data_IF_448039682563
#
_entry.id   IF_448039682563
#
_cell.length_a   1.000
_cell.length_b   1.000
_cell.length_c   1.000
_cell.angle_alpha   90.00
_cell.angle_beta   90.00
_cell.angle_gamma   90.00
#
_symmetry.space_group_name_H-M   'P 1'
#
loop_
_entity.id
_entity.type
_entity.pdbx_description
1 polymer ?
#
# COMPACT_ATOMS: atom_id res chain seq x y z
N UNK A 1 -18.00 -8.83 -1.15
CA UNK A 1 -18.86 -9.76 -0.06
C UNK A 1 -18.54 -11.19 -0.49
N UNK A 2 -17.61 -11.51 -0.59
CA UNK A 2 -16.71 -12.94 -1.11
C UNK A 2 -15.93 -13.59 0.40
N UNK A 3 -15.69 -12.76 1.03
CA UNK A 3 -14.84 -12.82 2.51
C UNK A 3 -15.69 -12.53 3.36
N UNK A 4 -17.20 -12.79 3.19
CA UNK A 4 -18.06 -12.15 4.27
C UNK A 4 -19.28 -13.39 4.36
N UNK A 5 -18.92 -14.80 4.56
CA UNK A 5 -19.88 -16.01 4.26
C UNK A 5 -19.94 -16.21 5.47
N UNK A 6 -19.45 -15.76 6.62
CA UNK A 6 -20.25 -16.25 8.18
C UNK A 6 -20.20 -14.77 8.88
N UNK A 7 -21.77 -14.36 8.64
CA UNK A 7 -22.38 -13.02 8.96
C UNK A 7 -22.56 -12.66 10.84
N UNK A 8 -22.28 -14.43 11.50
CA UNK A 8 -22.69 -14.89 13.20
C UNK A 8 -21.79 -13.84 14.06
N UNK A 9 -20.68 -13.10 13.74
CA UNK A 9 -20.23 -12.48 14.41
C UNK A 9 -19.61 -10.85 14.41
N UNK A 10 -20.25 -10.11 13.36
CA UNK A 10 -19.79 -8.73 12.92
C UNK A 10 -20.81 -8.12 12.05
N UNK A 11 -21.21 -6.97 12.48
CA UNK A 11 -22.15 -6.29 11.79
C UNK A 11 -21.01 -5.23 10.64
N UNK A 12 -21.73 -5.16 9.27
CA UNK A 12 -21.06 -4.22 8.30
C UNK A 12 -22.03 -3.23 8.02
N UNK A 13 -21.55 -1.96 8.76
CA UNK A 13 -22.21 -0.53 8.45
C UNK A 13 -21.40 -0.05 7.07
N UNK A 14 -22.54 -0.15 5.94
CA UNK A 14 -21.86 0.84 4.55
C UNK A 14 -22.67 2.06 4.66
N UNK A 15 -21.98 3.27 4.15
CA UNK A 15 -22.82 4.22 3.36
C UNK A 15 -23.93 4.08 2.69
N UNK A 16 -24.84 3.94 2.90
CA UNK A 16 -25.96 4.14 1.79
C UNK A 16 -25.31 5.28 0.27
N UNK A 17 -26.16 4.72 -0.90
CA UNK A 17 -25.87 5.72 -1.87
C UNK A 17 -26.37 7.06 -1.93
N UNK A 18 -27.57 7.23 -1.15
CA UNK A 18 -28.15 8.50 -0.77
C UNK A 18 -27.64 9.33 0.19
N UNK A 19 -26.90 8.62 1.28
CA UNK A 19 -26.20 9.05 2.48
C UNK A 19 -25.48 9.91 2.05
N UNK A 20 -25.35 10.99 3.06
CA UNK A 20 -24.06 11.37 3.16
C UNK A 20 -22.59 11.62 3.85
N UNK A 21 -21.95 11.68 3.53
CA UNK A 21 -20.71 11.46 4.04
C UNK A 21 -20.82 12.03 5.92
N UNK A 22 -21.50 13.19 5.90
CA UNK A 22 -22.38 13.80 7.61
C UNK A 22 -22.34 12.89 7.99
N UNK A 23 -23.65 12.54 7.35
CA UNK A 23 -24.94 11.42 7.71
C UNK A 23 -24.66 10.62 7.89
N UNK A 24 -23.43 9.75 7.48
CA UNK A 24 -22.88 8.65 7.63
C UNK A 24 -22.43 8.21 8.67
N UNK A 25 -21.16 9.59 9.05
CA UNK A 25 -20.37 9.76 10.24
C UNK A 25 -21.05 10.05 11.45
N UNK A 26 -21.86 10.75 11.29
CA UNK A 26 -23.42 10.61 12.41
C UNK A 26 -23.35 9.15 12.85
N UNK A 27 -23.95 8.70 12.14
CA UNK A 27 -24.65 7.31 12.53
C UNK A 27 -23.61 6.21 13.08
N UNK A 28 -22.59 6.22 12.16
CA UNK A 28 -21.22 5.49 13.21
C UNK A 28 -21.09 6.10 14.29
N UNK A 29 -20.76 7.67 14.56
CA UNK A 29 -20.32 8.12 15.84
C UNK A 29 -21.73 7.66 16.81
N UNK A 30 -23.17 7.41 16.46
CA UNK A 30 -23.83 7.11 17.63
C UNK A 30 -23.94 5.73 17.97
N UNK A 31 -23.44 4.70 16.79
CA UNK A 31 -22.77 3.34 16.83
C UNK A 31 -21.88 3.17 17.50
N UNK A 32 -20.66 4.15 17.61
CA UNK A 32 -19.26 3.98 18.51
C UNK A 32 -19.89 4.36 19.80
N UNK A 33 -20.85 5.21 20.00
CA UNK A 33 -20.96 5.85 21.65
C UNK A 33 -21.76 4.83 22.35
N UNK A 34 -22.21 3.74 21.70
CA UNK A 34 -23.01 2.63 22.53
C UNK A 34 -22.76 1.46 22.51
N UNK A 35 -21.85 1.35 21.94
CA UNK A 35 -22.08 -0.34 21.06
C UNK A 35 -20.44 -0.41 21.31
N UNK A 36 -19.37 0.58 20.78
CA UNK A 36 -18.34 -0.06 20.72
C UNK A 36 -16.96 0.73 21.49
N UNK A 37 -16.16 0.11 22.22
CA UNK A 37 -15.24 0.49 23.29
C UNK A 37 -13.80 1.27 22.68
N UNK A 38 -13.92 0.13 21.67
CA UNK A 38 -12.14 0.88 20.63
C UNK A 38 -12.64 1.16 19.12
N UNK A 39 -11.95 2.22 18.64
CA UNK A 39 -12.07 2.08 17.25
C UNK A 39 -10.57 2.58 16.57
N UNK A 40 -10.98 1.71 15.60
CA UNK A 40 -9.90 1.37 14.91
C UNK A 40 -10.13 2.55 13.29
N UNK A 41 -9.43 3.48 12.95
CA UNK A 41 -9.45 3.98 12.03
C UNK A 41 -8.22 3.82 10.69
N UNK A 42 -8.42 3.22 9.66
CA UNK A 42 -7.81 3.00 8.37
C UNK A 42 -6.80 3.86 8.03
N UNK A 43 -8.09 4.90 7.84
CA UNK A 43 -7.92 5.83 6.48
C UNK A 43 -8.95 7.58 6.78
N UNK A 44 -8.14 8.27 6.99
CA UNK A 44 -9.06 9.60 6.66
C UNK A 44 -8.49 10.31 5.34
N UNK A 45 -9.56 10.58 4.31
CA UNK A 45 -9.03 10.94 3.16
C UNK A 45 -8.63 12.58 3.41
N UNK A 46 -7.52 12.74 2.91
CA UNK A 46 -6.69 13.94 3.11
C UNK A 46 -6.93 15.12 2.67
N UNK A 47 -8.65 15.27 1.63
CA UNK A 47 -8.76 16.52 0.92
C UNK A 47 -9.80 17.75 1.60
N UNK A 48 -9.26 19.03 1.73
CA UNK A 48 -9.87 20.10 2.54
C UNK A 48 -11.47 19.66 2.23
N UNK A 49 -12.00 19.22 1.27
CA UNK A 49 -13.63 18.91 1.07
C UNK A 49 -14.56 18.30 2.15
N UNK A 50 -13.44 17.50 2.71
CA UNK A 50 -13.88 16.07 3.63
C UNK A 50 -13.52 16.26 4.86
N UNK A 51 -12.44 17.50 4.87
CA UNK A 51 -12.26 17.51 6.52
C UNK A 51 -13.63 18.31 7.68
N UNK A 52 -13.83 19.04 7.11
CA UNK A 52 -15.17 19.24 8.07
C UNK A 52 -16.20 18.15 9.23
N UNK A 53 -16.18 16.97 7.83
CA UNK A 53 -16.81 16.03 8.70
C UNK A 53 -16.01 15.15 9.37
N UNK A 54 -14.56 14.87 9.35
CA UNK A 54 -14.11 14.27 10.29
C UNK A 54 -13.80 15.64 11.28
N UNK A 55 -13.71 16.98 11.36
CA UNK A 55 -13.45 17.29 12.44
C UNK A 55 -14.99 17.54 13.51
N UNK A 56 -15.98 17.51 12.91
CA UNK A 56 -17.03 17.21 14.09
C UNK A 56 -17.15 15.49 14.17
N UNK A 57 -16.62 14.76 14.03
CA UNK A 57 -16.82 13.40 14.41
C UNK A 57 -16.06 13.14 15.43
N UNK A 58 -17.24 12.69 16.46
CA UNK A 58 -15.78 12.79 18.30
C UNK A 58 -17.16 11.63 18.64
N UNK A 59 -16.52 10.43 18.55
CA UNK A 59 -17.16 9.11 19.31
C UNK A 59 -16.21 8.87 20.64
N UNK A 60 -16.92 8.64 21.63
CA UNK A 60 -16.51 8.69 23.35
C UNK A 60 -16.15 7.61 23.20
N UNK A 61 -15.62 7.06 22.30
CA UNK A 61 -15.13 5.46 22.70
C UNK A 61 -13.25 5.46 22.32
N UNK A 62 -12.56 4.66 22.74
CA UNK A 62 -11.52 5.19 22.29
C UNK A 62 -10.98 5.29 20.79
N UNK A 63 -9.70 5.81 20.61
CA UNK A 63 -9.75 5.95 18.86
C UNK A 63 -8.11 5.62 17.81
N UNK A 64 -8.00 4.92 17.81
CA UNK A 64 -6.94 4.22 17.23
C UNK A 64 -6.75 4.60 15.63
N UNK A 65 -5.70 5.48 14.82
CA UNK A 65 -5.51 5.78 14.13
C UNK A 65 -4.34 4.98 12.94
N UNK A 66 -4.63 3.84 12.13
CA UNK A 66 -3.87 3.18 11.05
C UNK A 66 -2.78 4.72 10.60
N UNK A 67 -1.80 4.92 10.43
CA UNK A 67 -0.93 5.75 10.04
C UNK A 67 0.25 4.92 9.12
N UNK A 68 -0.52 5.35 7.72
CA UNK A 68 0.84 4.94 6.73
C UNK A 68 1.59 5.40 6.10
N UNK A 69 1.55 6.70 6.37
CA UNK A 69 2.68 7.70 5.86
C UNK A 69 2.84 8.79 6.86
N UNK A 70 4.51 8.37 7.44
CA UNK A 70 4.18 9.16 8.72
C UNK A 70 4.96 10.76 8.56
N UNK A 71 5.35 10.91 7.78
CA UNK A 71 5.26 12.18 7.77
C UNK A 71 4.23 13.11 7.31
N UNK A 72 3.38 12.74 6.13
CA UNK A 72 2.54 13.19 6.10
C UNK A 72 1.27 13.30 7.45
N UNK A 73 1.38 12.88 8.19
CA UNK A 73 0.49 13.01 9.80
C UNK A 73 1.48 13.78 10.65
N UNK A 74 3.00 13.38 10.50
CA UNK A 74 3.41 13.94 11.96
C UNK A 74 4.48 14.67 12.02
N UNK A 75 4.97 14.41 10.88
CA UNK A 75 5.72 16.04 10.22
C UNK A 75 5.57 16.61 8.79
N UNK A 76 4.70 17.13 8.72
CA UNK A 76 3.90 17.68 7.61
C UNK A 76 5.21 19.02 7.72
N UNK A 77 5.32 19.46 5.71
CA UNK A 77 5.94 20.33 5.56
C UNK A 77 5.63 20.62 4.13
N UNK A 78 5.51 22.50 4.06
CA UNK A 78 5.28 22.64 2.61
C UNK A 78 5.22 22.60 1.32
N UNK A 79 4.38 21.78 1.01
CA UNK A 79 4.80 21.28 -0.57
C UNK A 79 4.62 22.75 -1.50
N UNK A 80 5.51 22.84 -2.53
CA UNK A 80 5.81 24.20 -2.86
C UNK A 80 6.13 23.81 -4.67
N UNK A 81 4.48 23.22 -5.18
CA UNK A 81 4.89 22.73 -6.81
C UNK A 81 3.73 24.03 -7.46
N UNK A 82 4.77 24.78 -8.37
CA UNK A 82 4.04 26.12 -9.24
C UNK A 82 3.21 24.70 -10.55
N UNK A 83 3.76 23.77 -10.81
CA UNK A 83 2.65 22.95 -11.94
C UNK A 83 1.17 22.66 -11.50
N UNK A 84 1.34 22.53 -10.37
CA UNK A 84 -0.47 21.91 -9.69
C UNK A 84 -0.64 22.56 -8.71
N UNK A 85 -0.93 23.95 -8.18
CA UNK A 85 -1.19 25.06 -7.62
C UNK A 85 -2.51 24.51 -6.54
N UNK A 86 -3.67 24.13 -7.41
CA UNK A 86 -4.16 23.75 -6.40
C UNK A 86 -4.16 22.52 -5.79
N UNK A 87 -3.54 21.45 -6.31
CA UNK A 87 -3.35 20.15 -5.09
C UNK A 87 -2.15 20.83 -4.15
N UNK A 88 -1.60 22.05 -4.54
CA UNK A 88 0.13 22.35 -3.28
C UNK A 88 -1.08 23.19 -2.11
N UNK A 89 -1.87 23.92 -2.51
CA UNK A 89 -2.58 24.83 -1.63
C UNK A 89 -3.77 23.40 -0.82
N UNK A 90 -4.48 22.52 -1.77
CA UNK A 90 -5.51 21.55 -1.00
C UNK A 90 -4.44 20.43 0.20
N UNK A 91 -3.37 20.35 -0.38
CA UNK A 91 -1.51 19.58 0.53
C UNK A 91 -1.73 20.58 2.13
N UNK A 92 -1.38 21.56 1.40
CA UNK A 92 -0.18 22.55 2.48
C UNK A 92 -1.85 22.86 3.81
N UNK A 93 -3.11 22.94 3.26
CA UNK A 93 -4.31 23.28 3.81
C UNK A 93 -4.52 22.35 4.98
N UNK A 94 -5.19 21.22 4.13
CA UNK A 94 -5.26 19.55 4.98
C UNK A 94 -4.37 19.07 5.64
N UNK A 95 -3.26 19.44 5.17
CA UNK A 95 -2.03 18.88 6.44
C UNK A 95 -2.16 19.78 7.89
N UNK A 96 -2.51 21.00 7.68
CA UNK A 96 -1.87 22.02 9.05
C UNK A 96 -3.27 21.48 9.61
N UNK A 97 -4.67 21.05 9.18
CA UNK A 97 -5.86 21.04 9.63
C UNK A 97 -5.89 19.78 10.17
N UNK A 98 -5.42 18.98 9.64
CA UNK A 98 -5.11 17.81 10.24
C UNK A 98 -4.56 17.64 11.83
N UNK A 99 -3.44 17.58 11.51
CA UNK A 99 -2.37 18.03 12.19
C UNK A 99 -2.90 18.86 13.55
N UNK A 100 -3.46 19.58 13.61
CA UNK A 100 -4.15 20.78 14.53
C UNK A 100 -5.18 20.02 15.09
N UNK A 101 -6.24 19.61 14.83
CA UNK A 101 -7.68 19.16 14.63
C UNK A 101 -7.57 17.80 14.64
N UNK A 102 -7.15 17.07 13.97
CA UNK A 102 -8.07 16.19 13.90
C UNK A 102 -7.15 14.86 14.41
N UNK A 103 -5.67 15.11 14.43
CA UNK A 103 -4.83 14.24 14.63
C UNK A 103 -4.52 13.99 16.03
N UNK A 104 -4.88 15.07 16.85
CA UNK A 104 -4.91 14.85 18.60
C UNK A 104 -5.84 14.05 18.93
N UNK A 105 -7.47 14.69 18.21
CA UNK A 105 -8.30 13.32 18.55
C UNK A 105 -8.27 11.78 19.12
N UNK A 106 -6.86 11.03 18.04
CA UNK A 106 -6.89 10.07 18.25
C UNK A 106 -5.40 9.51 19.74
N UNK A 107 -6.40 8.68 20.77
CA UNK A 107 -5.31 7.91 21.52
C UNK A 107 -4.58 7.36 21.35
N UNK A 108 -3.89 6.85 20.25
CA UNK A 108 -3.10 5.81 19.92
C UNK A 108 -2.64 6.23 18.56
N UNK A 109 -1.80 5.54 17.68
CA UNK A 109 -1.60 5.49 16.66
C UNK A 109 -0.97 3.46 16.34
N UNK A 110 -1.31 3.45 15.34
CA UNK A 110 -1.28 1.82 14.87
C UNK A 110 0.00 1.88 13.60
N UNK A 111 1.14 1.78 13.63
CA UNK A 111 1.73 1.73 12.66
C UNK A 111 2.31 0.31 11.47
N UNK A 112 2.29 -0.24 10.62
CA UNK A 112 2.80 -1.56 10.00
C UNK A 112 3.67 -2.24 10.34
N UNK A 113 4.97 -1.87 10.55
CA UNK A 113 6.09 -2.30 10.77
C UNK A 113 6.95 -1.30 11.99
N UNK A 114 7.63 -2.22 12.61
CA UNK A 114 8.62 -1.65 13.57
C UNK A 114 9.36 -0.06 13.01
N UNK A 115 9.98 -0.07 11.85
CA UNK A 115 10.93 0.68 11.71
C UNK A 115 9.94 2.03 11.03
N UNK A 116 9.12 2.15 11.08
CA UNK A 116 7.70 3.69 11.13
C UNK A 116 7.60 3.99 12.79
N UNK A 117 7.72 2.81 14.03
CA UNK A 117 7.81 3.46 15.09
C UNK A 117 8.93 3.83 15.68
N UNK A 118 9.93 3.05 15.39
CA UNK A 118 11.23 3.72 15.60
C UNK A 118 11.69 5.10 14.81
N UNK A 119 11.01 5.25 13.98
CA UNK A 119 11.33 6.88 13.27
C UNK A 119 10.79 7.35 13.95
N UNK A 120 9.12 7.39 14.08
CA UNK A 120 8.55 8.31 14.75
C UNK A 120 8.94 8.84 16.29
N UNK A 121 9.74 8.07 17.30
CA UNK A 121 9.98 7.63 18.74
C UNK A 121 11.10 8.83 18.47
N UNK A 122 12.31 8.70 17.67
CA UNK A 122 13.74 9.36 17.14
C UNK A 122 13.19 10.54 16.37
N UNK A 123 12.58 10.63 15.84
CA UNK A 123 11.92 12.22 14.90
C UNK A 123 10.87 13.08 15.16
N UNK A 124 10.21 12.28 16.27
CA UNK A 124 9.02 13.56 16.61
C UNK A 124 8.64 13.52 17.77
N UNK A 125 7.74 14.37 18.19
CA UNK A 125 7.51 14.91 20.00
C UNK A 125 6.17 14.10 19.62
N UNK A 126 6.03 12.80 19.42
CA UNK A 126 4.53 12.06 19.71
C UNK A 126 4.95 11.63 21.29
N UNK A 127 4.17 11.61 22.06
CA UNK A 127 4.20 10.89 22.86
C UNK A 127 3.25 10.13 23.26
N UNK A 128 1.92 9.71 22.86
CA UNK A 128 0.87 8.73 22.99
C UNK A 128 1.43 7.26 22.36
N UNK A 129 0.66 6.63 22.60
CA UNK A 129 1.26 5.06 22.31
C UNK A 129 1.27 4.99 20.75
N UNK A 130 1.61 3.94 20.46
CA UNK A 130 2.11 3.41 19.05
C UNK A 130 2.60 2.17 18.78
N UNK A 131 1.20 1.42 18.55
CA UNK A 131 0.76 0.19 18.49
C UNK A 131 1.62 -0.37 16.80
N UNK A 132 2.17 -1.59 16.46
CA UNK A 132 2.60 -1.88 15.27
C UNK A 132 1.92 -3.26 15.34
N UNK A 133 0.76 -3.06 14.25
CA UNK A 133 -0.10 -4.01 13.79
C UNK A 133 0.43 -4.15 12.39
N UNK A 134 0.42 -5.58 11.34
CA UNK A 134 0.61 -5.57 10.16
C UNK A 134 -0.87 -5.58 9.67
N UNK A 135 -1.30 -5.05 8.06
CA UNK A 135 -2.14 -5.26 7.77
C UNK A 135 -2.60 -6.61 6.91
N UNK A 136 -1.73 -7.79 6.83
CA UNK A 136 -1.78 -8.69 6.24
C UNK A 136 -0.95 -9.74 7.48
N UNK A 137 -2.11 -11.61 7.38
CA UNK A 137 -1.70 -12.36 7.83
C UNK A 137 -1.21 -12.97 6.78
N UNK A 138 -0.87 -14.62 6.71
CA UNK A 138 -0.30 -15.60 6.62
C UNK A 138 -1.95 -16.44 6.12
N UNK A 139 -1.95 -16.31 4.96
CA UNK A 139 -3.54 -16.90 4.50
C UNK A 139 -3.07 -18.04 3.86
N UNK A 140 -3.90 -19.19 4.73
CA UNK A 140 -3.35 -20.89 4.14
C UNK A 140 -3.69 -20.83 2.83
N UNK A 141 -3.09 -19.93 1.68
CA UNK A 141 -3.77 -20.40 0.29
C UNK A 141 -3.89 -21.74 -0.03
N UNK A 142 -4.40 -22.49 -0.41
CA UNK A 142 -4.58 -23.91 -0.46
C UNK A 142 -3.44 -23.93 -2.00
N UNK A 143 -2.02 -24.42 -1.78
CA UNK A 143 -1.13 -25.09 -2.60
C UNK A 143 -1.44 -25.59 -3.27
N UNK A 144 -2.41 -24.97 -4.87
CA UNK A 144 -2.54 -26.11 -5.68
C UNK A 144 -1.84 -27.01 -6.35
N UNK A 145 -2.10 -27.86 -6.31
CA UNK A 145 -1.50 -29.54 -6.36
C UNK A 145 -0.56 -29.74 -6.89
N UNK A 146 0.45 -30.11 -6.36
CA UNK A 146 1.93 -30.30 -6.40
C UNK A 146 2.52 -29.61 -7.75
N UNK A 147 3.02 -27.93 -7.59
CA UNK A 147 4.07 -27.47 -8.13
C UNK A 147 5.12 -28.49 -8.71
N UNK A 148 4.55 -28.55 -10.26
CA UNK A 148 5.79 -29.14 -11.36
C UNK A 148 6.56 -28.82 -10.87
N UNK A 149 7.38 -29.11 -10.16
CA UNK A 149 9.08 -28.39 -10.17
C UNK A 149 9.59 -28.87 -11.86
N UNK A 150 9.55 -27.89 -12.51
CA UNK A 150 10.08 -28.02 -13.88
C UNK A 150 11.65 -26.84 -13.91
N UNK A 151 11.77 -27.20 -12.46
CA UNK A 151 13.53 -26.94 -12.04
C UNK A 151 13.75 -25.19 -12.46
N UNK A 152 12.70 -24.41 -12.54
CA UNK A 152 12.41 -23.22 -12.63
C UNK A 152 12.75 -22.07 -11.55
N UNK A 153 13.42 -21.39 -11.35
CA UNK A 153 13.34 -20.26 -10.38
C UNK A 153 12.13 -19.31 -10.68
N UNK A 154 11.15 -18.80 -10.62
CA UNK A 154 9.81 -18.20 -10.86
C UNK A 154 9.99 -16.80 -10.04
N UNK A 155 10.65 -16.07 -10.48
CA UNK A 155 10.80 -14.30 -9.54
C UNK A 155 9.41 -13.28 -10.37
N UNK A 156 8.83 -13.24 -8.99
CA UNK A 156 7.57 -12.07 -9.41
C UNK A 156 8.04 -10.98 -8.90
N UNK A 157 7.51 -9.65 -9.73
CA UNK A 157 7.46 -8.04 -9.09
C UNK A 157 5.91 -7.45 -9.41
N UNK A 158 5.16 -7.62 -8.63
CA UNK A 158 4.17 -7.13 -8.29
C UNK A 158 4.02 -5.81 -7.80
N UNK A 159 3.00 -5.13 -8.37
CA UNK A 159 2.72 -3.95 -8.58
C UNK A 159 2.63 -3.12 -9.50
N UNK A 160 2.05 -2.05 -9.02
CA UNK A 160 1.80 -0.95 -10.39
C UNK A 160 2.89 -0.80 -11.27
N UNK A 161 3.23 -0.29 -12.49
CA UNK A 161 4.63 0.34 -12.88
C UNK A 161 4.59 1.61 -12.76
N UNK A 162 5.24 1.98 -12.45
CA UNK A 162 4.98 3.75 -11.61
C UNK A 162 6.35 4.40 -11.86
N UNK A 163 7.12 5.05 -12.36
CA UNK A 163 8.22 5.79 -12.33
C UNK A 163 8.46 6.15 -11.14
N UNK A 164 8.00 6.75 -10.51
CA UNK A 164 8.40 7.31 -8.84
C UNK A 164 8.18 6.69 -7.40
N UNK A 165 7.53 5.32 -7.86
CA UNK A 165 7.57 3.71 -7.08
C UNK A 165 8.68 3.00 -7.36
N UNK A 166 8.80 3.26 -8.51
CA UNK A 166 9.52 1.84 -9.41
C UNK A 166 11.08 2.20 -9.53
N UNK A 167 12.04 1.60 -9.71
CA UNK A 167 13.52 1.24 -10.33
C UNK A 167 13.69 0.00 -11.34
N UNK A 168 13.17 0.13 -12.29
CA UNK A 168 13.39 -0.92 -13.57
C UNK A 168 14.97 -0.83 -14.09
N UNK A 169 15.66 0.43 -14.31
CA UNK A 169 17.11 0.71 -14.62
C UNK A 169 17.64 -0.47 -13.83
N UNK A 170 17.21 -0.53 -12.71
CA UNK A 170 18.48 -1.79 -12.20
C UNK A 170 17.90 -3.20 -12.08
N UNK A 171 16.83 -3.59 -12.70
CA UNK A 171 16.63 -4.60 -13.00
C UNK A 171 16.59 -5.05 -14.16
N UNK A 172 16.76 -4.42 -15.45
CA UNK A 172 16.76 -5.08 -16.47
C UNK A 172 18.31 -5.64 -16.84
N UNK A 173 19.16 -4.79 -16.22
CA UNK A 173 20.84 -5.69 -16.16
C UNK A 173 20.63 -6.85 -16.11
N UNK A 174 20.60 -6.81 -15.00
CA UNK A 174 19.87 -8.17 -13.73
C UNK A 174 19.45 -9.43 -14.95
N UNK A 175 18.23 -9.20 -14.80
CA UNK A 175 17.36 -10.16 -15.69
C UNK A 175 18.44 -10.86 -17.36
N UNK A 176 18.72 -9.37 -17.83
CA UNK A 176 19.21 -10.26 -19.30
C UNK A 176 20.43 -10.91 -19.03
N UNK A 177 21.21 -10.43 -17.90
CA UNK A 177 21.99 -11.78 -17.56
C UNK A 177 22.21 -12.49 -16.58
N UNK A 178 20.89 -12.64 -16.25
CA UNK A 178 20.23 -13.96 -15.63
C UNK A 178 19.77 -14.72 -16.74
N UNK A 179 19.22 -14.24 -17.68
CA UNK A 179 18.50 -15.31 -18.89
C UNK A 179 19.42 -15.97 -19.99
N UNK A 180 20.66 -14.85 -20.18
CA UNK A 180 22.05 -15.36 -20.60
C UNK A 180 22.65 -16.39 -19.95
N UNK A 181 23.07 -16.25 -18.69
CA UNK A 181 23.96 -17.38 -17.68
C UNK A 181 22.58 -18.72 -17.54
N UNK A 182 21.56 -18.40 -17.73
CA UNK A 182 20.66 -19.21 -17.06
C UNK A 182 19.38 -19.86 -17.62
N UNK A 183 19.98 -19.76 -19.13
CA UNK A 183 18.98 -19.89 -20.47
C UNK A 183 17.35 -21.14 -19.74
N UNK A 184 16.47 -21.01 -19.75
CA UNK A 184 15.36 -21.94 -19.35
C UNK A 184 15.39 -22.35 -18.10
N UNK A 185 16.14 -21.82 -17.34
CA UNK A 185 16.31 -22.10 -15.74
C UNK A 185 15.41 -20.79 -14.93
N UNK A 186 14.93 -19.79 -15.26
CA UNK A 186 14.42 -18.58 -14.91
C UNK A 186 13.18 -17.68 -15.28
N UNK A 187 12.13 -17.81 -14.80
CA UNK A 187 10.99 -17.22 -14.84
C UNK A 187 10.83 -16.19 -14.56
N UNK A 188 10.36 -14.73 -15.21
CA UNK A 188 10.09 -13.18 -14.72
C UNK A 188 8.84 -13.28 -14.23
N UNK A 189 7.72 -12.97 -13.67
CA UNK A 189 6.48 -12.26 -14.02
C UNK A 189 6.22 -10.93 -13.64
N UNK A 190 6.25 -9.96 -14.29
CA UNK A 190 6.03 -8.58 -13.99
C UNK A 190 4.46 -8.29 -13.53
N UNK A 191 4.11 -8.22 -12.99
CA UNK A 191 2.21 -8.27 -12.38
C UNK A 191 2.03 -6.97 -11.65
N UNK A 192 2.16 -6.27 -12.53
CA UNK A 192 1.73 -4.94 -13.19
C UNK A 192 1.17 -4.13 -13.93
N UNK A 193 0.14 -3.30 -13.55
CA UNK A 193 -0.65 -2.56 -14.89
C UNK A 193 0.37 -1.08 -14.98
N UNK A 194 0.50 -0.94 -16.21
CA UNK A 194 1.40 0.19 -17.21
C UNK A 194 0.70 1.24 -16.75
N UNK A 195 1.47 2.21 -15.85
CA UNK A 195 0.84 3.70 -15.63
C UNK A 195 1.70 4.66 -16.70
N UNK A 196 1.12 5.70 -17.35
CA UNK A 196 1.95 6.90 -18.38
C UNK A 196 2.35 5.94 -18.91
N UNK A 197 3.50 6.96 -19.49
CA UNK A 197 4.26 7.01 -21.09
C UNK A 197 5.44 5.63 -19.76
N UNK A 198 5.98 5.65 -19.33
CA UNK A 198 6.95 5.26 -18.23
C UNK A 198 6.49 3.48 -18.30
N UNK A 199 5.53 3.19 -17.87
CA UNK A 199 4.78 2.12 -17.63
C UNK A 199 4.35 1.32 -18.97
N UNK A 200 4.46 2.00 -20.01
CA UNK A 200 4.35 1.47 -21.61
C UNK A 200 5.60 1.64 -21.92
N UNK A 201 6.36 1.88 -21.77
CA UNK A 201 7.98 1.89 -22.20
C UNK A 201 8.48 0.71 -21.38
N UNK A 202 8.60 0.59 -20.31
CA UNK A 202 8.62 -0.81 -19.44
C UNK A 202 7.73 -2.11 -20.05
N UNK A 203 7.00 -2.01 -19.96
CA UNK A 203 6.31 -3.19 -20.87
C UNK A 203 7.06 -3.45 -22.35
N UNK A 204 7.39 -2.44 -22.99
CA UNK A 204 7.52 -3.00 -24.35
C UNK A 204 9.19 -3.17 -24.51
N UNK A 205 10.12 -3.27 -23.00
CA UNK A 205 11.00 -3.54 -22.84
C UNK A 205 11.20 -4.95 -22.30
N UNK A 206 10.13 -5.12 -21.45
CA UNK A 206 9.76 -6.74 -21.52
C UNK A 206 9.52 -7.40 -22.43
N UNK A 207 8.84 -7.14 -22.90
CA UNK A 207 8.27 -7.69 -24.56
C UNK A 207 9.31 -8.03 -25.28
N UNK A 208 10.39 -6.94 -25.99
CA UNK A 208 11.22 -7.32 -26.58
C UNK A 208 12.16 -7.99 -26.01
N UNK A 209 12.47 -8.31 -24.56
CA UNK A 209 12.84 -9.91 -24.02
C UNK A 209 12.22 -11.04 -24.29
N UNK A 210 11.08 -11.01 -24.41
CA UNK A 210 10.43 -12.44 -24.27
C UNK A 210 10.34 -12.55 -26.19
N UNK A 211 10.51 -11.59 -26.67
CA UNK A 211 10.13 -12.34 -28.29
C UNK A 211 11.77 -12.72 -28.60
N UNK A 212 13.16 -12.33 -27.67
CA UNK A 212 14.25 -13.09 -27.78
C UNK A 212 14.49 -14.13 -27.37
N UNK A 213 13.58 -14.78 -27.06
CA UNK A 213 13.02 -15.98 -26.19
C UNK A 213 13.45 -16.02 -24.73
N UNK A 214 13.54 -14.89 -24.39
CA UNK A 214 13.80 -14.70 -22.37
C UNK A 214 12.11 -15.38 -21.80
N UNK A 215 12.32 -16.46 -20.99
CA UNK A 215 10.91 -16.48 -20.24
C UNK A 215 10.65 -15.12 -19.29
N UNK A 216 9.82 -14.79 -19.85
CA UNK A 216 9.19 -13.51 -19.18
C UNK A 216 7.94 -13.39 -19.60
N UNK A 217 6.77 -13.10 -18.61
CA UNK A 217 5.32 -12.35 -18.57
C UNK A 217 4.90 -11.66 -18.05
N UNK A 218 4.76 -10.55 -18.77
CA UNK A 218 4.17 -9.38 -18.52
C UNK A 218 3.00 -8.88 -19.27
N UNK A 219 1.87 -8.43 -18.09
CA UNK A 219 0.45 -7.49 -18.48
C UNK A 219 0.48 -6.14 -18.57
N UNK A 220 -0.01 -6.22 -19.36
CA UNK A 220 -0.50 -4.57 -20.21
C UNK A 220 -1.84 -4.35 -19.68
N UNK A 221 -2.76 -4.61 -19.07
CA UNK A 221 -3.82 -4.45 -18.31
C UNK A 221 -3.52 -4.91 -16.79
N UNK A 222 -4.80 -4.57 -16.35
CA UNK A 222 -5.71 -4.70 -14.76
C UNK A 222 -5.14 -6.68 -14.33
N UNK A 223 -4.75 -7.13 -13.80
CA UNK A 223 -4.27 -8.63 -13.40
C UNK A 223 -5.52 -9.03 -12.91
N UNK A 224 -6.37 -9.83 -12.98
CA UNK A 224 -7.61 -10.48 -11.97
C UNK A 224 -6.94 -10.84 -10.83
N UNK A 225 -8.18 -10.80 -9.93
CA UNK A 225 -7.07 -11.56 -8.20
C UNK A 225 -6.62 -12.92 -8.35
N UNK A 226 -7.75 -13.45 -9.03
CA UNK A 226 -7.32 -14.90 -8.89
C UNK A 226 -5.82 -15.08 -9.52
N UNK A 227 -5.72 -14.78 -10.78
CA UNK A 227 -4.47 -14.96 -11.52
C UNK A 227 -3.19 -14.67 -10.93
N UNK A 228 -3.72 -13.09 -10.51
CA UNK A 228 -2.52 -12.85 -9.37
C UNK A 228 -2.16 -13.95 -8.07
N UNK A 229 -3.10 -14.04 -7.34
CA UNK A 229 -2.78 -15.20 -6.28
C UNK A 229 -2.31 -16.43 -6.71
N UNK A 230 -2.69 -17.02 -7.93
CA UNK A 230 -1.90 -17.72 -8.33
C UNK A 230 -0.44 -17.77 -8.64
N UNK A 231 -0.16 -17.47 -9.47
CA UNK A 231 1.43 -16.61 -9.64
C UNK A 231 2.17 -16.08 -8.58
N UNK A 232 1.94 -15.27 -7.59
CA UNK A 232 2.12 -15.35 -5.74
C UNK A 232 2.33 -16.56 -5.75
N UNK A 233 1.03 -17.61 -5.22
CA UNK A 233 1.66 -18.83 -4.84
C UNK A 233 2.29 -19.86 -5.37
N UNK A 234 2.53 -19.65 -7.25
CA UNK A 234 3.79 -20.58 -7.82
C UNK A 234 4.77 -20.10 -7.80
N UNK A 235 4.88 -18.56 -7.45
CA UNK A 235 6.49 -18.05 -7.56
C UNK A 235 7.09 -18.66 -5.84
N UNK A 236 8.37 -18.39 -6.31
CA UNK A 236 9.35 -18.69 -5.60
C UNK A 236 10.12 -17.69 -4.62
N UNK A 237 10.50 -16.42 -5.19
CA UNK A 237 10.54 -14.84 -4.88
C UNK A 237 10.25 -13.99 -5.42
N UNK A 238 9.58 -13.02 -4.48
CA UNK A 238 9.06 -11.43 -4.97
C UNK A 238 10.25 -10.36 -5.09
N UNK A 239 10.49 -10.20 -5.80
CA UNK A 239 11.53 -9.43 -6.18
C UNK A 239 10.62 -7.50 -6.48
N UNK A 240 11.14 -6.74 -5.59
CA UNK A 240 10.29 -5.45 -5.36
C UNK A 240 11.71 -4.34 -5.86
N UNK A 241 11.78 -3.96 -6.92
CA UNK A 241 12.75 -2.48 -7.50
C UNK A 241 11.92 -1.55 -7.27
N UNK A 242 11.59 -0.82 -5.53
CA UNK A 242 11.20 -0.07 -4.65
C UNK A 242 12.18 1.36 -5.28
N UNK A 243 11.65 2.45 -5.44
CA UNK A 243 12.26 3.63 -5.19
C UNK A 243 12.29 3.92 -4.11
N UNK A 244 13.64 4.11 -3.12
CA UNK A 244 13.53 4.41 -1.34
C UNK A 244 12.43 5.67 -1.54
N UNK A 245 13.34 6.88 -1.94
CA UNK A 245 12.38 7.79 -2.09
C UNK A 245 10.16 7.83 -2.71
N UNK A 246 10.17 8.18 -2.35
CA UNK A 246 8.64 8.62 -2.75
C UNK A 246 7.67 9.90 -2.44
N UNK A 247 6.72 9.81 -2.73
CA UNK A 247 5.55 10.71 -2.27
C UNK A 247 4.60 10.46 -1.76
N UNK A 248 3.90 10.79 -0.81
CA UNK A 248 2.30 10.39 -0.26
C UNK A 248 1.13 11.16 -1.33
N UNK A 249 0.30 10.64 -0.94
CA UNK A 249 -1.04 11.23 -1.61
C UNK A 249 -0.65 13.24 -1.46
N UNK A 250 -0.22 13.65 -0.88
CA UNK A 250 -0.09 14.85 0.00
C UNK A 250 1.13 15.84 -1.16
N UNK A 251 2.01 15.12 -2.11
CA UNK A 251 2.83 15.68 -2.48
C UNK A 251 4.31 15.18 -1.41
N UNK A 252 3.90 15.13 -0.29
CA UNK A 252 5.28 15.07 0.75
C UNK A 252 5.78 14.26 0.65
N UNK A 253 7.23 14.16 0.57
CA UNK A 253 8.62 13.29 0.56
C UNK A 253 7.94 12.02 1.63
N UNK A 254 8.79 11.07 1.47
CA UNK A 254 8.42 9.43 2.30
C UNK A 254 9.43 8.75 1.66
N UNK A 255 9.80 7.71 2.73
CA UNK A 255 11.09 7.07 2.69
C UNK A 255 10.44 5.80 3.13
N UNK A 256 10.54 4.61 1.92
CA UNK A 256 9.81 3.69 2.15
C UNK A 256 11.01 2.91 3.15
N UNK A 257 10.27 1.87 4.08
CA UNK A 257 11.00 1.16 5.04
C UNK A 257 11.47 1.96 6.55
N UNK A 258 11.31 3.33 6.38
CA UNK A 258 11.53 4.44 7.15
C UNK A 258 9.87 4.97 7.88
N UNK A 259 9.55 5.64 6.83
CA UNK A 259 8.27 6.81 7.19
C UNK A 259 7.23 6.07 6.42
N UNK A 260 7.28 5.28 5.44
CA UNK A 260 5.94 4.31 5.05
C UNK A 260 6.55 3.06 3.89
N UNK A 261 5.61 2.03 4.13
CA UNK A 261 5.10 1.09 3.84
C UNK A 261 5.09 0.50 2.49
N UNK A 262 5.59 -0.76 2.03
CA UNK A 262 5.22 -0.82 0.71
C UNK A 262 4.52 -2.11 0.89
N UNK A 263 3.44 -2.01 0.36
CA UNK A 263 1.70 -3.24 -0.02
C UNK A 263 3.26 -4.78 -0.70
N UNK A 264 4.30 -4.88 -0.88
CA UNK A 264 4.63 -5.72 -1.78
C UNK A 264 5.20 -6.79 -0.29
N UNK A 265 5.28 -5.76 0.42
CA UNK A 265 5.55 -6.88 1.95
C UNK A 265 4.10 -7.35 2.72
N UNK A 266 3.36 -7.28 2.47
CA UNK A 266 1.88 -7.76 2.77
C UNK A 266 1.73 -9.28 1.78
N UNK A 267 2.86 -8.82 0.36
CA UNK A 267 2.13 -9.87 -0.54
C UNK A 267 3.81 -11.30 0.05
N UNK A 268 4.42 -10.67 0.69
CA UNK A 268 5.63 -12.03 1.15
C UNK A 268 4.92 -12.18 2.27
N UNK A 269 4.23 -11.54 2.87
CA UNK A 269 4.07 -12.23 4.11
C UNK A 269 2.25 -13.42 4.13
N UNK A 270 1.60 -13.01 3.34
CA UNK A 270 -0.09 -13.55 2.55
C UNK A 270 0.70 -14.84 2.25
N UNK A 271 1.59 -14.93 1.59
CA UNK A 271 2.50 -16.10 0.18
C UNK A 271 3.19 -16.70 0.78
N UNK A 272 3.72 -16.56 1.98
CA UNK A 272 4.71 -17.06 2.82
C UNK A 272 6.21 -17.19 1.74
N UNK A 273 6.62 -16.01 0.88
CA UNK A 273 7.28 -15.86 -0.17
C UNK A 273 8.85 -14.84 0.55
N UNK A 274 10.17 -15.45 0.17
CA UNK A 274 10.93 -14.47 0.41
C UNK A 274 11.19 -13.59 -0.42
N UNK A 275 11.34 -12.17 0.14
CA UNK A 275 11.46 -11.30 -0.69
C UNK A 275 12.79 -10.28 -0.91
N UNK A 276 13.30 -9.92 -1.83
CA UNK A 276 14.44 -8.90 -2.28
C UNK A 276 13.88 -7.58 -2.60
N UNK A 277 14.04 -6.58 -2.21
CA UNK A 277 14.34 -5.01 -1.48
C UNK A 277 15.55 -4.44 -1.59
N UNK A 278 15.55 -2.89 -1.96
CA UNK A 278 17.42 -2.32 -2.15
C UNK A 278 16.95 -1.82 -0.72
#
# INVERSE_FOLDING_TARGET
>A
EIYLKDKKNYDIILKKDSESIYSFLKRVEHICNYKIDLLFINTIHETCIDLPYYLKFQPKCKMILLVHHVNAWLKPRLVFNIKNIIKTIDTNLSSALISKFIFPKFDAINVIYHPLKDYIRENTDYEKEIFTLPTSIFENVKTTEEQKDDGKLRIVTPGLIQEHRKDYSAIFPVFEKLFENYKGKVKLYVLGFPVGRFGKQICDKFKDMEQKGCDVVIFDHFVPDNTFDDILTQSDIILAPIRIKTRADSDIEEIYGKTVGSGVIYNAIMYAKPIIVP
#
